data_IF_813903560737
#
_entry.id   IF_813903560737
#
_cell.length_a   1.000
_cell.length_b   1.000
_cell.length_c   1.000
_cell.angle_alpha   90.00
_cell.angle_beta   90.00
_cell.angle_gamma   90.00
#
_symmetry.space_group_name_H-M   'P 1'
#
loop_
_entity.id
_entity.type
_entity.pdbx_description
1 polymer ?
#
# COMPACT_ATOMS: atom_id res chain seq x y z
N UNK A 1 29.75 -19.14 10.40
CA UNK A 1 29.42 -17.62 10.60
C UNK A 1 30.85 -16.91 10.22
N UNK A 2 30.88 -16.65 9.21
CA UNK A 2 32.55 -15.97 8.87
C UNK A 2 32.53 -14.75 9.18
N UNK A 3 31.29 -13.70 10.00
CA UNK A 3 31.39 -12.32 10.05
C UNK A 3 31.05 -11.92 10.81
N UNK A 4 31.28 -12.83 12.14
CA UNK A 4 31.52 -12.41 13.85
C UNK A 4 31.95 -11.18 14.21
N UNK A 5 33.49 -10.93 13.79
CA UNK A 5 33.62 -9.89 13.72
C UNK A 5 33.63 -8.35 13.03
N UNK A 6 32.99 -8.32 12.09
CA UNK A 6 32.26 -7.61 11.16
C UNK A 6 30.83 -7.12 11.60
N UNK A 7 30.61 -5.52 11.99
CA UNK A 7 29.56 -4.83 12.50
C UNK A 7 28.99 -4.44 11.24
N UNK A 8 28.27 -5.51 10.47
CA UNK A 8 27.55 -5.22 9.09
C UNK A 8 26.39 -4.29 9.30
N UNK A 9 26.18 -3.31 8.60
CA UNK A 9 25.16 -2.23 8.85
C UNK A 9 23.81 -2.58 8.00
N UNK A 10 22.54 -2.59 8.91
CA UNK A 10 21.68 -2.78 8.55
C UNK A 10 20.37 -1.86 8.57
N UNK A 11 19.76 -2.21 7.73
CA UNK A 11 18.88 -1.39 7.12
C UNK A 11 17.63 -1.89 7.76
N UNK A 12 16.94 -1.28 8.36
CA UNK A 12 15.45 -1.44 9.19
C UNK A 12 14.03 -0.64 8.16
N UNK A 13 13.64 -1.88 7.61
CA UNK A 13 12.04 -1.43 6.91
C UNK A 13 10.96 -1.55 8.21
N UNK A 14 10.34 -0.19 8.62
CA UNK A 14 9.41 -0.08 9.41
C UNK A 14 8.10 1.17 8.75
N UNK A 15 7.20 -0.17 8.25
CA UNK A 15 5.80 0.62 7.31
C UNK A 15 4.76 0.97 8.69
N UNK A 16 4.83 1.66 9.34
CA UNK A 16 3.72 2.78 10.28
C UNK A 16 4.65 3.88 10.68
N UNK A 17 3.61 4.92 10.83
CA UNK A 17 3.20 6.19 10.66
C UNK A 17 4.39 6.82 11.77
N UNK A 18 5.54 7.30 11.61
CA UNK A 18 6.73 8.01 12.59
C UNK A 18 7.17 9.13 11.79
N UNK A 19 7.62 10.16 13.40
CA UNK A 19 8.11 11.37 13.16
C UNK A 19 9.81 10.72 12.68
N UNK A 20 10.29 11.27 11.79
CA UNK A 20 11.80 10.97 11.31
C UNK A 20 12.29 12.20 11.99
N UNK A 21 13.44 12.32 12.62
CA UNK A 21 14.42 13.33 12.85
C UNK A 21 15.77 13.43 12.02
N UNK A 22 16.24 11.64 11.73
CA UNK A 22 17.51 11.31 11.30
C UNK A 22 17.41 10.10 10.45
N UNK A 23 17.82 9.62 9.89
CA UNK A 23 17.64 8.24 8.99
C UNK A 23 18.21 7.24 9.78
N UNK A 24 18.28 7.11 10.72
CA UNK A 24 18.36 6.17 11.58
C UNK A 24 17.65 6.51 13.04
N UNK A 25 16.67 7.17 13.35
CA UNK A 25 15.82 7.27 14.39
C UNK A 25 14.53 7.38 13.92
N UNK A 26 13.79 7.10 14.40
CA UNK A 26 11.92 7.12 13.94
C UNK A 26 11.21 6.76 15.19
N UNK A 27 10.64 7.52 15.97
CA UNK A 27 9.23 8.06 16.64
C UNK A 27 7.86 7.37 16.35
N UNK A 28 7.45 6.56 16.65
CA UNK A 28 6.20 5.66 16.19
C UNK A 28 4.92 6.91 17.11
N UNK A 29 4.35 7.06 15.90
CA UNK A 29 3.24 8.20 16.02
C UNK A 29 1.85 7.46 16.76
N UNK A 30 1.73 6.22 16.11
CA UNK A 30 0.52 5.31 16.14
C UNK A 30 0.57 4.25 15.51
N UNK A 31 0.20 2.58 16.00
CA UNK A 31 -0.01 1.79 15.00
C UNK A 31 -1.19 1.85 13.98
N UNK A 32 -1.06 1.37 13.49
CA UNK A 32 -1.78 0.71 12.03
C UNK A 32 -2.18 -0.56 11.68
N UNK A 33 -3.20 -0.88 10.77
CA UNK A 33 -3.36 -2.25 10.07
C UNK A 33 -3.50 -3.49 11.36
N UNK A 34 -3.95 -3.21 12.65
CA UNK A 34 -4.85 -4.19 13.63
C UNK A 34 -3.81 -4.26 14.29
N UNK A 35 -2.26 -3.66 14.40
CA UNK A 35 -1.62 -3.84 15.61
C UNK A 35 -1.76 -2.69 16.39
N UNK A 36 -0.86 -3.63 17.65
CA UNK A 36 -1.10 -2.40 19.27
C UNK A 36 -0.40 -2.90 20.19
N UNK A 37 0.85 -2.70 19.90
CA UNK A 37 1.36 -2.84 21.08
C UNK A 37 1.92 -1.93 22.10
N UNK A 38 1.73 -2.18 23.44
CA UNK A 38 1.83 -1.46 24.64
C UNK A 38 3.05 -0.07 25.01
N UNK A 39 3.03 0.66 25.35
CA UNK A 39 4.13 1.45 25.56
C UNK A 39 5.39 1.84 24.15
N UNK A 40 4.80 1.56 23.05
CA UNK A 40 5.42 2.17 22.16
C UNK A 40 5.85 3.10 21.64
N UNK A 41 4.06 3.64 21.62
CA UNK A 41 3.75 4.76 20.70
C UNK A 41 4.26 6.14 21.37
N UNK A 42 5.12 7.03 20.65
CA UNK A 42 5.54 7.86 20.98
C UNK A 42 7.13 7.82 21.70
N UNK A 43 7.93 6.90 21.19
CA UNK A 43 9.22 6.11 20.93
C UNK A 43 9.89 5.66 19.76
N UNK A 44 11.31 5.93 20.03
CA UNK A 44 12.19 5.58 18.87
C UNK A 44 12.37 4.17 19.00
N UNK A 45 11.42 3.56 17.50
CA UNK A 45 11.72 2.24 17.50
C UNK A 45 12.35 1.59 16.87
N UNK A 46 14.12 2.63 16.63
CA UNK A 46 15.09 2.29 16.26
C UNK A 46 16.25 2.25 17.39
N UNK A 47 15.47 3.03 18.42
CA UNK A 47 16.29 2.72 19.60
C UNK A 47 16.24 1.27 20.43
N UNK A 48 14.49 1.14 20.38
CA UNK A 48 14.27 -0.01 20.70
C UNK A 48 15.02 -1.47 19.88
N UNK A 49 14.90 -1.10 18.58
CA UNK A 49 15.99 -2.23 18.31
C UNK A 49 17.47 -2.51 18.33
N UNK A 50 17.76 -1.47 18.23
CA UNK A 50 19.21 -1.05 18.93
C UNK A 50 19.25 -2.07 20.26
N UNK A 51 18.56 -1.44 21.41
CA UNK A 51 18.30 -2.19 22.39
C UNK A 51 18.53 -3.95 22.50
N UNK A 52 17.00 -4.07 21.69
CA UNK A 52 17.33 -5.46 21.61
C UNK A 52 18.06 -6.62 20.93
N UNK A 53 19.12 -5.64 19.35
CA UNK A 53 20.03 -6.16 19.23
C UNK A 53 21.20 -6.32 19.90
N UNK A 54 21.65 -5.55 20.92
CA UNK A 54 22.38 -6.00 22.07
C UNK A 54 22.69 -7.04 22.99
N UNK A 55 21.04 -6.67 23.30
CA UNK A 55 20.71 -7.95 24.70
C UNK A 55 20.81 -9.30 23.81
N UNK A 56 20.56 -9.45 22.59
CA UNK A 56 20.80 -10.64 22.12
C UNK A 56 22.16 -11.14 21.49
N UNK A 57 23.05 -10.16 21.53
CA UNK A 57 24.22 -9.94 21.03
C UNK A 57 24.53 -10.62 19.05
N UNK A 58 23.51 -9.69 18.54
CA UNK A 58 23.63 -9.70 17.11
C UNK A 58 24.30 -8.71 16.79
N UNK A 59 25.77 -9.16 15.61
CA UNK A 59 26.94 -8.22 15.56
C UNK A 59 26.62 -7.24 14.05
N UNK A 60 25.37 -6.95 14.37
CA UNK A 60 24.70 -5.85 13.21
C UNK A 60 24.81 -4.59 13.99
N UNK A 61 24.97 -3.38 12.62
CA UNK A 61 24.58 -2.10 13.28
C UNK A 61 23.83 -1.36 12.80
N UNK A 62 22.46 -1.13 13.18
CA UNK A 62 21.14 -0.16 12.84
C UNK A 62 21.78 1.44 11.77
N UNK A 63 21.77 1.19 11.08
CA UNK A 63 22.18 2.72 9.86
C UNK A 63 21.18 3.54 9.79
N UNK A 64 20.43 3.05 9.58
CA UNK A 64 18.81 3.70 8.51
C UNK A 64 17.43 2.65 9.47
N UNK A 65 16.26 3.08 9.65
CA UNK A 65 15.28 3.02 9.40
C UNK A 65 14.49 3.79 8.26
N UNK A 66 13.74 3.18 7.75
CA UNK A 66 12.79 3.42 6.14
C UNK A 66 11.40 3.24 6.34
N UNK A 67 10.47 3.17 5.82
CA UNK A 67 8.89 2.87 4.87
C UNK A 67 9.47 2.31 3.88
N UNK A 68 8.59 1.45 4.07
CA UNK A 68 8.39 0.20 3.09
C UNK A 68 8.68 1.03 1.41
N UNK A 69 7.77 1.72 1.07
CA UNK A 69 7.24 2.75 -0.08
C UNK A 69 8.48 3.52 -0.06
N UNK A 70 9.31 4.32 0.74
CA UNK A 70 10.51 4.64 0.73
C UNK A 70 11.52 3.70 0.16
N UNK A 71 11.57 2.79 0.33
CA UNK A 71 12.39 1.45 -0.07
C UNK A 71 12.42 1.04 -1.11
N UNK A 72 11.17 0.42 -1.72
CA UNK A 72 10.31 0.27 -2.87
C UNK A 72 10.89 1.20 -4.09
N UNK A 73 10.58 2.55 -3.46
CA UNK A 73 11.39 3.54 -4.38
C UNK A 73 12.61 3.72 -4.66
N UNK A 74 13.64 3.65 -3.49
CA UNK A 74 14.82 3.78 -3.87
C UNK A 74 15.36 2.28 -4.75
N UNK A 75 14.90 1.32 -4.36
CA UNK A 75 15.27 -0.25 -5.06
C UNK A 75 15.12 -0.30 -6.64
N UNK A 76 13.43 0.41 -6.69
CA UNK A 76 13.08 0.54 -8.35
C UNK A 76 13.98 1.72 -8.89
N UNK A 77 14.21 2.59 -8.33
CA UNK A 77 15.01 3.70 -9.62
C UNK A 77 16.70 3.04 -9.43
N UNK A 78 17.17 2.62 -8.28
CA UNK A 78 18.61 1.80 -8.77
C UNK A 78 18.56 0.61 -9.64
N UNK A 79 17.64 0.14 -10.22
CA UNK A 79 17.31 -0.90 -11.07
C UNK A 79 17.02 -0.06 -12.41
N UNK A 80 16.11 1.15 -12.48
CA UNK A 80 15.59 1.37 -13.47
C UNK A 80 15.30 3.44 -13.16
N UNK A 81 16.36 4.67 -13.05
CA UNK A 81 16.38 5.77 -13.25
C UNK A 81 15.55 6.73 -13.34
N UNK A 82 14.52 6.16 -14.18
CA UNK A 82 13.69 6.86 -14.75
C UNK A 82 12.60 6.62 -13.48
N UNK A 83 12.67 5.83 -12.67
CA UNK A 83 11.84 5.19 -11.25
C UNK A 83 11.59 6.43 -10.85
N UNK A 84 10.20 7.65 -10.92
CA UNK A 84 10.48 8.94 -9.20
C UNK A 84 8.95 8.60 -8.78
N UNK A 85 8.35 7.05 -9.01
CA UNK A 85 7.01 7.36 -7.86
C UNK A 85 7.38 5.42 -7.52
N UNK A 86 7.08 5.42 -6.32
CA UNK A 86 6.61 4.03 -5.94
C UNK A 86 4.94 4.04 -5.41
N UNK A 87 4.94 2.88 -5.53
CA UNK A 87 3.32 2.55 -4.69
C UNK A 87 3.28 1.18 -3.74
N UNK A 88 2.19 1.39 -3.01
CA UNK A 88 2.30 -0.24 -2.39
C UNK A 88 0.93 -0.15 -2.29
N UNK A 89 0.15 -1.09 -2.78
CA UNK A 89 -0.91 -1.78 -3.55
C UNK A 89 -1.07 -3.83 -2.71
N UNK A 90 -1.23 -3.22 -1.24
CA UNK A 90 -1.28 -4.45 -1.17
C UNK A 90 -2.58 -4.47 0.24
N UNK A 91 -2.16 -5.32 1.60
CA UNK A 91 -3.05 -5.33 2.77
C UNK A 91 -3.54 -3.63 2.78
N UNK A 92 -2.96 -2.93 2.82
CA UNK A 92 -2.64 -1.43 2.63
C UNK A 92 -2.16 -0.71 1.48
N UNK A 93 -2.37 0.83 1.48
CA UNK A 93 -1.60 1.37 -0.30
C UNK A 93 -0.60 2.53 0.47
N UNK A 94 0.13 2.77 -0.05
CA UNK A 94 0.93 4.21 -0.14
C UNK A 94 1.68 4.59 -1.25
N UNK A 95 2.04 5.43 -1.03
CA UNK A 95 3.34 6.36 -2.12
C UNK A 95 4.38 6.89 -1.78
N UNK A 96 5.49 6.93 -2.44
CA UNK A 96 6.60 7.76 -2.16
C UNK A 96 6.73 8.26 -3.37
N UNK A 97 7.48 9.66 -3.91
CA UNK A 97 7.75 10.33 -4.63
C UNK A 97 8.88 10.89 -4.50
N UNK A 98 10.23 11.35 -5.57
CA UNK A 98 11.23 12.18 -5.91
C UNK A 98 10.73 13.37 -5.22
N UNK A 99 11.23 14.18 -5.08
CA UNK A 99 10.50 15.46 -5.61
C UNK A 99 11.91 16.79 -4.65
N UNK A 100 12.21 17.76 -5.69
CA UNK A 100 13.37 18.62 -5.40
C UNK A 100 13.46 19.34 -4.28
N UNK A 101 14.51 19.66 -3.63
CA UNK A 101 15.08 20.42 -2.17
C UNK A 101 13.81 21.29 -2.18
N UNK A 102 13.79 22.29 -3.22
CA UNK A 102 13.58 23.63 -3.35
C UNK A 102 12.33 23.82 -3.41
N UNK A 103 11.70 22.43 -4.13
CA UNK A 103 9.92 22.67 -3.94
C UNK A 103 9.30 21.82 -2.40
N UNK A 104 10.16 21.74 -1.33
CA UNK A 104 9.86 21.12 -0.13
C UNK A 104 9.52 22.72 0.71
N UNK A 105 8.58 22.94 1.19
CA UNK A 105 8.17 23.74 2.52
C UNK A 105 9.14 24.24 3.50
N UNK A 106 8.79 22.76 4.18
CA UNK A 106 9.37 22.57 5.43
C UNK A 106 11.13 23.04 5.45
N UNK A 107 11.95 22.82 4.51
CA UNK A 107 13.27 22.80 4.13
C UNK A 107 14.17 24.10 3.74
N UNK A 108 12.76 24.78 3.80
CA UNK A 108 13.39 26.44 3.03
C UNK A 108 14.11 27.45 4.07
N UNK A 109 14.45 26.80 5.31
CA UNK A 109 14.96 27.69 6.00
C UNK A 109 16.52 26.88 6.04
N UNK A 110 16.59 25.85 5.81
CA UNK A 110 18.09 24.91 5.44
C UNK A 110 18.63 25.61 3.99
N UNK A 111 19.79 25.63 4.83
CA UNK A 111 20.82 25.67 3.29
C UNK A 111 21.27 24.36 2.53
N UNK A 112 20.48 24.10 1.69
CA UNK A 112 20.71 23.20 1.03
C UNK A 112 20.33 23.20 -0.19
N UNK A 113 20.97 22.08 -1.42
CA UNK A 113 20.90 23.05 -2.97
C UNK A 113 19.44 22.87 -3.20
N UNK A 114 18.89 23.49 -3.94
CA UNK A 114 17.38 23.64 -4.19
C UNK A 114 17.27 22.44 -5.21
N UNK A 115 18.18 21.82 -6.28
CA UNK A 115 17.47 21.22 -7.38
C UNK A 115 18.35 19.50 -6.96
N UNK A 116 18.88 19.48 -5.70
CA UNK A 116 18.95 18.06 -4.97
C UNK A 116 17.70 17.41 -4.45
N UNK A 117 17.57 15.98 -4.87
CA UNK A 117 16.45 15.32 -4.69
C UNK A 117 16.11 14.85 -3.44
N UNK A 118 14.75 14.35 -2.78
CA UNK A 118 14.61 14.34 -1.77
C UNK A 118 13.32 13.54 -1.68
N UNK A 119 13.57 11.87 -1.43
CA UNK A 119 12.05 11.18 -0.87
C UNK A 119 11.21 11.70 -0.33
N UNK A 120 9.48 11.89 -0.55
CA UNK A 120 8.62 12.33 -0.03
C UNK A 120 7.93 10.84 -0.30
N UNK A 121 7.40 10.25 1.65
CA UNK A 121 6.62 9.69 1.48
C UNK A 121 5.37 10.22 1.76
N UNK A 122 4.13 10.38 1.21
CA UNK A 122 3.12 10.62 0.93
C UNK A 122 2.02 10.38 2.05
N UNK A 123 2.06 8.94 2.38
CA UNK A 123 1.26 8.52 3.19
C UNK A 123 -0.24 9.01 3.03
N UNK A 124 -0.70 8.67 1.73
CA UNK A 124 -1.39 8.74 1.03
C UNK A 124 -3.26 8.26 1.48
N UNK A 125 -2.96 7.04 1.79
CA UNK A 125 -4.20 6.64 2.84
C UNK A 125 -5.34 6.86 3.28
N UNK A 126 -4.42 8.03 4.10
CA UNK A 126 -4.88 9.01 5.12
C UNK A 126 -5.50 9.89 4.51
N UNK A 127 -5.38 10.26 3.13
CA UNK A 127 -6.10 11.26 2.59
C UNK A 127 -7.67 11.25 3.03
N UNK A 128 -8.03 12.33 2.88
CA UNK A 128 -9.32 13.18 3.31
C UNK A 128 -9.96 12.42 4.20
N UNK A 129 -9.34 11.90 5.27
CA UNK A 129 -9.49 11.83 6.92
C UNK A 129 -9.94 12.67 7.69
N UNK A 130 -11.30 12.39 8.28
CA UNK A 130 -11.90 12.76 9.30
C UNK A 130 -12.72 14.11 8.62
N UNK A 131 -12.14 14.63 7.90
CA UNK A 131 -13.31 15.79 6.80
C UNK A 131 -14.05 15.20 5.83
N UNK A 132 -13.92 13.90 4.94
CA UNK A 132 -14.84 13.34 3.86
C UNK A 132 -15.38 14.10 2.89
N UNK A 133 -14.17 16.00 3.01
CA UNK A 133 -14.95 17.03 2.30
C UNK A 133 -14.67 16.61 0.98
N UNK A 134 -13.29 15.54 0.58
CA UNK A 134 -13.76 15.70 -1.30
C UNK A 134 -13.97 13.71 -1.93
N UNK A 135 -13.87 12.98 -0.80
CA UNK A 135 -14.26 11.83 -0.61
C UNK A 135 -15.66 11.22 -0.92
N UNK A 136 -16.10 12.24 0.28
CA UNK A 136 -17.95 12.39 0.80
C UNK A 136 -18.63 11.56 -0.58
N UNK A 137 -18.10 11.98 -1.70
CA UNK A 137 -19.39 11.50 -2.72
C UNK A 137 -18.79 10.81 -3.53
N UNK A 138 -17.69 10.01 -3.28
CA UNK A 138 -17.17 8.40 -3.51
C UNK A 138 -17.31 7.35 -3.15
N UNK A 139 -17.47 7.81 -1.61
CA UNK A 139 -17.94 6.94 -0.76
C UNK A 139 -18.90 6.23 -0.75
N UNK A 140 -18.90 5.00 -1.25
CA UNK A 140 -20.44 4.47 -0.74
C UNK A 140 -20.78 3.51 0.66
N UNK A 141 -22.02 3.39 0.93
CA UNK A 141 -22.36 3.12 2.27
C UNK A 141 -21.48 2.09 2.89
N UNK A 142 -20.95 1.31 2.27
CA UNK A 142 -20.61 -0.02 2.90
C UNK A 142 -18.89 0.35 3.05
N UNK A 143 -18.53 1.57 2.22
CA UNK A 143 -17.00 2.08 2.41
C UNK A 143 -17.13 2.77 3.98
N UNK A 144 -18.33 3.66 4.23
CA UNK A 144 -19.08 4.22 5.49
C UNK A 144 -19.41 2.94 6.84
N UNK A 145 -19.47 2.04 6.25
CA UNK A 145 -19.66 1.05 7.41
C UNK A 145 -18.65 0.50 8.15
N UNK A 146 -17.55 0.50 7.20
CA UNK A 146 -16.42 -0.66 7.18
C UNK A 146 -15.47 0.30 7.95
N UNK A 147 -15.46 1.52 7.48
CA UNK A 147 -14.81 2.82 8.52
C UNK A 147 -15.45 2.86 9.76
N UNK A 148 -16.77 2.89 9.99
CA UNK A 148 -17.48 3.11 11.42
C UNK A 148 -17.31 2.06 12.03
N UNK A 149 -16.77 1.29 11.58
CA UNK A 149 -16.82 -0.58 12.41
C UNK A 149 -15.66 -0.55 12.52
N UNK A 150 -14.63 -0.25 11.90
CA UNK A 150 -12.88 -0.34 12.22
C UNK A 150 -12.42 0.20 13.46
N UNK A 151 -11.42 -0.01 13.81
CA UNK A 151 -10.29 0.01 15.20
C UNK A 151 -10.43 1.16 15.01
N UNK A 152 -10.15 2.21 14.03
CA UNK A 152 -9.70 3.53 13.87
C UNK A 152 -10.96 4.96 12.74
N UNK A 153 -11.85 4.72 13.50
CA UNK A 153 -13.28 5.40 12.60
C UNK A 153 -12.35 6.83 12.03
N UNK A 154 -12.97 7.24 10.97
CA UNK A 154 -12.55 8.54 10.16
C UNK A 154 -10.90 8.56 9.73
N UNK A 155 -10.08 7.51 10.15
CA UNK A 155 -8.72 7.52 9.43
C UNK A 155 -8.47 6.47 8.70
N UNK A 156 -7.23 6.62 7.60
CA UNK A 156 -7.05 5.90 6.14
C UNK A 156 -8.50 6.02 5.44
N UNK A 157 -9.12 6.74 5.14
CA UNK A 157 -10.15 6.97 4.71
C UNK A 157 -10.36 6.45 3.21
N UNK A 158 -9.34 6.96 2.19
CA UNK A 158 -8.79 6.26 0.98
C UNK A 158 -8.55 5.07 1.13
N UNK A 159 -7.60 4.55 1.94
CA UNK A 159 -6.73 3.47 1.66
C UNK A 159 -8.07 2.28 2.38
N UNK A 160 -9.22 2.63 2.82
CA UNK A 160 -10.32 1.34 3.38
C UNK A 160 -11.13 1.36 2.01
N UNK A 161 -10.82 2.02 0.43
CA UNK A 161 -11.83 2.51 -0.10
C UNK A 161 -10.81 1.58 -1.49
N UNK A 162 -9.97 1.16 -0.98
CA UNK A 162 -8.90 0.70 -2.11
C UNK A 162 -8.05 -0.59 -1.88
N UNK A 163 -7.58 -0.76 -0.42
CA UNK A 163 -6.77 -1.46 -0.37
C UNK A 163 -7.09 -2.80 -0.21
N UNK A 164 -6.26 -3.87 -0.17
CA UNK A 164 -6.90 -5.69 -0.74
C UNK A 164 -7.28 -6.32 1.21
N UNK A 165 -7.39 -5.14 2.05
CA UNK A 165 -7.78 -5.50 3.09
C UNK A 165 -9.04 -5.71 3.13
N UNK A 166 -9.92 -5.12 2.59
CA UNK A 166 -11.18 -4.24 2.69
C UNK A 166 -11.98 -4.41 1.66
N UNK A 167 -11.53 -4.96 0.31
CA UNK A 167 -12.35 -5.80 -0.90
C UNK A 167 -13.20 -6.45 -0.61
N UNK A 168 -12.86 -7.65 -0.06
CA UNK A 168 -13.42 -8.52 0.54
C UNK A 168 -14.71 -8.26 1.21
N UNK A 169 -14.56 -7.71 2.04
CA UNK A 169 -15.23 -7.12 3.24
C UNK A 169 -16.02 -6.13 2.05
N UNK A 170 -16.15 -5.04 1.39
CA UNK A 170 -16.68 -4.35 0.50
C UNK A 170 -18.00 -5.58 0.20
N UNK A 171 -17.17 -6.58 -0.73
CA UNK A 171 -18.21 -7.47 -1.56
C UNK A 171 -19.47 -8.17 -0.51
N UNK A 172 -18.60 -8.81 0.45
CA UNK A 172 -19.15 -8.84 2.05
C UNK A 172 -20.44 -8.44 1.74
N UNK A 173 -20.26 -7.29 2.24
CA UNK A 173 -21.36 -6.34 2.75
C UNK A 173 -22.39 -5.98 2.02
N UNK A 174 -22.30 -6.44 0.25
CA UNK A 174 -23.26 -5.85 -0.71
C UNK A 174 -24.01 -7.34 -0.68
N UNK A 175 -23.30 -8.44 -0.80
CA UNK A 175 -23.68 -9.66 -0.37
C UNK A 175 -24.90 -9.71 0.93
N UNK A 176 -24.75 -9.28 1.87
CA UNK A 176 -25.61 -9.29 3.74
C UNK A 176 -26.27 -8.55 3.29
N UNK A 177 -26.46 -7.19 2.30
CA UNK A 177 -27.82 -6.22 2.19
C UNK A 177 -29.11 -7.19 1.19
N UNK A 178 -28.10 -7.60 0.66
CA UNK A 178 -29.13 -8.30 -0.67
C UNK A 178 -29.81 -9.75 0.28
N UNK A 179 -29.01 -10.46 1.15
CA UNK A 179 -29.56 -11.75 1.92
C UNK A 179 -30.50 -10.95 2.29
N UNK A 180 -30.56 -9.78 3.45
CA UNK A 180 -31.26 -9.26 4.46
C UNK A 180 -32.69 -8.62 3.64
N UNK A 181 -32.45 -8.30 2.21
CA UNK A 181 -33.54 -7.87 1.64
C UNK A 181 -34.48 -8.85 0.76
N UNK A 182 -33.74 -9.83 1.20
CA UNK A 182 -34.96 -11.56 0.60
C UNK A 182 -34.45 -11.76 -0.83
N UNK A 183 -33.67 -11.04 -1.01
CA UNK A 183 -32.93 -11.70 -2.73
C UNK A 183 -32.04 -12.92 -2.78
N UNK A 184 -31.18 -13.12 -1.99
CA UNK A 184 -30.19 -13.79 -2.27
C UNK A 184 -30.35 -15.30 -1.03
N UNK A 185 -30.01 -16.21 -1.37
CA UNK A 185 -30.08 -17.46 -0.74
C UNK A 185 -31.10 -17.56 0.08
N UNK A 186 -32.21 -17.23 -0.18
CA UNK A 186 -34.04 -17.63 0.40
C UNK A 186 -33.73 -19.24 0.99
N UNK A 187 -33.81 -19.36 2.23
CA UNK A 187 -34.06 -20.37 3.25
C UNK A 187 -33.17 -20.90 3.26
N UNK A 188 -31.92 -20.71 2.89
CA UNK A 188 -30.20 -20.73 3.36
C UNK A 188 -29.96 -20.25 4.57
N UNK A 189 -29.24 -21.11 5.20
CA UNK A 189 -28.07 -20.73 6.91
C UNK A 189 -27.40 -19.84 6.40
N UNK A 190 -27.53 -18.32 6.58
CA UNK A 190 -26.50 -17.36 6.29
C UNK A 190 -25.35 -17.17 7.17
N UNK A 191 -25.26 -17.55 8.32
CA UNK A 191 -24.45 -16.86 9.26
C UNK A 191 -23.15 -16.92 9.38
N UNK A 192 -22.45 -17.74 8.26
CA UNK A 192 -21.18 -18.00 8.01
C UNK A 192 -20.54 -16.54 7.07
N UNK A 193 -21.31 -15.90 6.51
CA UNK A 193 -21.29 -15.21 5.48
C UNK A 193 -21.73 -13.64 6.24
N UNK A 194 -21.97 -13.52 6.98
CA UNK A 194 -22.69 -12.58 7.87
C UNK A 194 -21.28 -12.01 9.02
N UNK A 195 -20.25 -13.12 9.42
CA UNK A 195 -19.39 -12.63 10.17
C UNK A 195 -18.29 -11.24 9.38
N UNK A 196 -17.76 -10.70 9.99
CA UNK A 196 -17.05 -9.44 9.59
C UNK A 196 -15.43 -10.08 8.88
N UNK A 197 -15.09 -9.69 7.89
CA UNK A 197 -14.41 -10.13 7.14
C UNK A 197 -13.78 -11.46 6.73
N UNK A 198 -15.20 -12.52 6.78
CA UNK A 198 -14.89 -13.65 6.28
C UNK A 198 -14.77 -13.93 5.12
N UNK A 199 -14.71 -12.79 4.38
CA UNK A 199 -14.51 -13.01 3.10
C UNK A 199 -13.74 -12.33 2.47
N UNK A 200 -12.63 -13.10 1.84
CA UNK A 200 -11.44 -12.81 1.65
C UNK A 200 -11.14 -12.05 0.58
N UNK A 201 -10.61 -11.03 0.01
CA UNK A 201 -9.95 -10.72 -1.27
C UNK A 201 -9.80 -11.60 -2.35
N UNK A 202 -9.08 -12.46 -1.66
CA UNK A 202 -8.22 -13.56 -2.85
C UNK A 202 -9.14 -14.37 -3.24
N UNK A 203 -10.51 -14.15 -2.69
CA UNK A 203 -12.07 -14.59 -2.85
C UNK A 203 -12.62 -14.39 -4.15
N UNK A 204 -12.46 -12.80 -4.05
CA UNK A 204 -12.91 -11.96 -5.44
C UNK A 204 -11.81 -12.31 -6.94
N UNK A 205 -10.81 -12.63 -6.32
CA UNK A 205 -9.71 -12.90 -7.55
C UNK A 205 -10.02 -14.26 -8.07
N UNK A 206 -10.68 -15.10 -7.26
CA UNK A 206 -10.94 -16.37 -7.45
C UNK A 206 -12.10 -16.61 -8.58
N UNK A 207 -13.50 -15.45 -8.27
CA UNK A 207 -14.42 -15.42 -8.57
C UNK A 207 -14.32 -15.04 -10.14
N UNK A 208 -13.61 -13.84 -10.25
CA UNK A 208 -13.77 -13.05 -11.38
C UNK A 208 -12.93 -13.84 -12.64
N UNK A 209 -11.74 -14.89 -12.38
CA UNK A 209 -10.91 -15.41 -13.41
C UNK A 209 -11.10 -16.95 -13.49
N UNK A 210 -13.02 -17.58 -12.94
CA UNK A 210 -13.51 -18.49 -12.99
C UNK A 210 -13.81 -19.12 -14.29
N UNK A 211 -13.07 -19.24 -15.12
CA UNK A 211 -12.94 -20.29 -16.97
C UNK A 211 -14.40 -21.01 -17.22
N UNK A 212 -14.95 -21.60 -16.34
CA UNK A 212 -16.38 -21.86 -16.56
C UNK A 212 -17.36 -21.18 -17.07
N UNK A 213 -18.32 -21.88 -18.01
CA UNK A 213 -19.35 -20.97 -18.50
C UNK A 213 -20.62 -21.06 -16.92
N UNK A 214 -20.38 -22.48 -16.35
CA UNK A 214 -21.12 -22.89 -15.02
C UNK A 214 -20.69 -21.67 -13.77
N UNK A 215 -19.53 -21.29 -13.72
CA UNK A 215 -19.07 -20.73 -12.27
C UNK A 215 -18.57 -21.86 -11.37
N UNK A 216 -17.92 -22.72 -11.89
CA UNK A 216 -17.77 -23.90 -11.14
C UNK A 216 -16.78 -23.30 -9.47
N UNK A 217 -15.98 -22.93 -9.86
CA UNK A 217 -14.97 -22.16 -8.94
C UNK A 217 -15.52 -21.59 -8.18
N UNK A 218 -16.82 -20.94 -8.60
CA UNK A 218 -17.77 -19.76 -7.58
C UNK A 218 -18.47 -20.33 -7.11
N UNK A 219 -19.35 -21.43 -7.16
CA UNK A 219 -20.22 -22.64 -6.69
C UNK A 219 -19.40 -23.38 -5.51
N UNK A 220 -18.40 -23.85 -6.01
CA UNK A 220 -17.42 -24.31 -4.76
C UNK A 220 -16.90 -23.39 -3.94
N UNK A 221 -16.40 -22.33 -3.85
CA UNK A 221 -16.40 -21.48 -2.85
C UNK A 221 -17.35 -20.86 -2.03
N UNK A 222 -18.54 -20.62 -2.43
CA UNK A 222 -19.45 -20.62 -1.63
C UNK A 222 -19.94 -21.75 -0.83
N UNK A 223 -20.14 -22.91 -1.40
CA UNK A 223 -20.49 -24.48 -1.17
C UNK A 223 -19.72 -24.87 0.50
N UNK A 224 -18.75 -24.46 -0.22
CA UNK A 224 -17.38 -25.05 0.45
C UNK A 224 -17.13 -24.40 1.84
N UNK A 225 -17.09 -23.14 1.57
CA UNK A 225 -16.40 -21.98 2.63
C UNK A 225 -17.51 -21.38 3.64
N UNK A 226 -18.87 -21.26 3.11
CA UNK A 226 -19.97 -20.75 3.42
C UNK A 226 -21.17 -21.38 3.22
N UNK A 227 -21.17 -22.33 2.93
CA UNK A 227 -22.08 -24.08 3.34
C UNK A 227 -23.70 -23.39 2.44
N UNK A 228 -23.35 -22.66 1.27
CA UNK A 228 -23.89 -22.23 0.83
C UNK A 228 -24.85 -22.64 -1.00
N UNK A 229 -25.76 -23.08 -1.37
CA UNK A 229 -26.06 -23.18 -2.53
C UNK A 229 -26.27 -21.94 -3.73
N UNK A 230 -26.30 -22.26 -4.65
CA UNK A 230 -26.03 -21.03 -5.86
C UNK A 230 -26.23 -21.40 -6.92
N UNK A 231 -27.32 -20.73 -7.97
CA UNK A 231 -28.03 -20.37 -8.97
C UNK A 231 -27.15 -19.83 -10.14
N UNK A 232 -26.97 -20.50 -11.11
CA UNK A 232 -26.32 -19.61 -12.41
C UNK A 232 -26.24 -18.30 -12.44
N UNK A 233 -27.45 -17.34 -12.02
CA UNK A 233 -27.61 -16.39 -11.96
C UNK A 233 -27.13 -15.68 -11.32
N UNK A 234 -26.60 -16.16 -9.90
CA UNK A 234 -26.51 -15.52 -8.73
C UNK A 234 -24.69 -15.49 -9.01
N UNK A 235 -24.23 -16.96 -9.35
CA UNK A 235 -22.71 -16.92 -9.43
C UNK A 235 -22.38 -15.64 -10.88
N UNK A 236 -23.07 -15.28 -11.67
CA UNK A 236 -22.87 -14.62 -12.78
C UNK A 236 -22.98 -12.99 -12.10
N UNK A 237 -23.88 -12.59 -11.31
CA UNK A 237 -23.89 -11.53 -10.78
C UNK A 237 -22.74 -11.57 -9.70
N UNK A 238 -22.33 -12.30 -8.79
CA UNK A 238 -20.91 -12.22 -8.27
C UNK A 238 -19.79 -12.03 -9.24
N UNK A 239 -20.07 -12.98 -10.07
CA UNK A 239 -18.67 -12.33 -10.61
C UNK A 239 -18.65 -10.64 -11.17
N UNK A 240 -19.80 -10.48 -11.69
CA UNK A 240 -19.83 -8.84 -11.70
C UNK A 240 -19.77 -8.04 -11.09
N UNK A 241 -19.82 -8.59 -9.74
CA UNK A 241 -19.54 -7.87 -8.36
C UNK A 241 -18.12 -7.71 -8.53
N UNK A 242 -17.46 -8.52 -8.06
CA UNK A 242 -16.11 -9.03 -7.70
C UNK A 242 -15.51 -7.95 -9.16
N UNK A 243 -15.84 -7.92 -10.29
CA UNK A 243 -15.35 -7.32 -11.18
C UNK A 243 -15.05 -6.09 -11.01
N UNK A 244 -16.36 -5.24 -10.71
CA UNK A 244 -16.78 -4.10 -10.04
C UNK A 244 -16.04 -3.76 -8.92
N UNK A 245 -15.49 -3.89 -8.20
CA UNK A 245 -14.78 -4.12 -6.93
C UNK A 245 -13.69 -3.88 -7.26
N UNK A 246 -13.26 -4.63 -7.98
CA UNK A 246 -11.83 -4.42 -8.26
C UNK A 246 -11.36 -3.43 -9.18
N UNK A 247 -12.53 -3.36 -10.20
CA UNK A 247 -12.17 -1.99 -10.97
C UNK A 247 -11.96 -0.88 -10.54
N UNK A 248 -12.88 -0.33 -9.27
CA UNK A 248 -12.99 0.48 -8.61
C UNK A 248 -11.80 0.64 -7.99
N UNK A 249 -11.50 -0.05 -7.45
CA UNK A 249 -9.99 -0.55 -6.49
C UNK A 249 -8.84 -0.05 -7.20
N UNK A 250 -8.34 -0.43 -8.73
CA UNK A 250 -7.39 0.20 -9.60
C UNK A 250 -7.28 1.28 -10.02
N UNK A 251 -8.98 1.99 -10.53
CA UNK A 251 -8.98 3.11 -10.89
C UNK A 251 -8.88 3.99 -9.95
N UNK A 252 -9.31 4.09 -8.66
CA UNK A 252 -9.23 5.10 -7.50
C UNK A 252 -7.11 4.98 -7.30
N UNK A 253 -6.83 3.83 -7.17
CA UNK A 253 -5.60 3.81 -7.35
C UNK A 253 -4.41 4.54 -8.13
N UNK A 254 -4.86 4.81 -9.80
CA UNK A 254 -4.58 5.27 -10.26
C UNK A 254 -4.66 6.85 -10.15
N UNK A 255 -5.93 7.61 -9.71
CA UNK A 255 -5.76 8.85 -9.45
C UNK A 255 -4.78 9.08 -7.97
N UNK A 256 -4.11 8.64 -7.72
CA UNK A 256 -2.98 8.56 -6.24
C UNK A 256 -2.25 8.80 -7.46
N UNK A 257 -1.76 7.92 -8.34
CA UNK A 257 -0.30 8.41 -8.93
C UNK A 257 -0.56 9.46 -10.28
N UNK A 258 -1.63 9.71 -10.98
CA UNK A 258 -2.09 10.92 -11.47
C UNK A 258 -1.79 11.90 -10.82
N UNK A 259 -1.92 12.25 -9.47
CA UNK A 259 -1.96 13.39 -8.83
C UNK A 259 -0.25 13.79 -8.14
N UNK A 260 0.47 12.63 -7.85
CA UNK A 260 2.12 12.82 -7.44
C UNK A 260 2.58 13.11 -9.29
N UNK A 261 2.13 13.07 -10.37
CA UNK A 261 2.33 12.94 -11.70
C UNK A 261 2.32 14.43 -11.64
N UNK A 262 1.10 15.05 -11.78
CA UNK A 262 1.19 16.11 -11.85
C UNK A 262 1.49 17.22 -10.97
N UNK A 263 1.83 16.70 -9.37
CA UNK A 263 2.58 17.76 -8.33
C UNK A 263 3.72 17.94 -9.12
N UNK A 264 4.53 17.11 -9.76
CA UNK A 264 5.76 16.71 -9.98
C UNK A 264 6.30 17.36 -11.50
N UNK A 265 5.02 18.15 -12.19
CA UNK A 265 4.90 18.48 -13.52
C UNK A 265 5.76 17.55 -14.55
N UNK A 266 5.15 16.26 -14.51
CA UNK A 266 5.77 14.83 -15.05
C UNK A 266 4.39 14.60 -16.24
N UNK A 267 3.48 14.77 -16.57
CA UNK A 267 2.41 15.39 -17.49
C UNK A 267 3.03 15.21 -18.76
N UNK A 268 3.57 14.47 -19.82
CA UNK A 268 3.69 14.66 -21.27
C UNK A 268 5.55 14.10 -21.21
N UNK A 269 6.23 13.54 -19.66
CA UNK A 269 7.38 12.88 -19.42
C UNK A 269 6.96 11.13 -19.36
N UNK A 270 8.28 10.42 -19.53
CA UNK A 270 8.74 9.61 -19.80
C UNK A 270 8.74 8.77 -17.41
N UNK A 271 8.02 8.62 -17.22
CA UNK A 271 7.79 8.12 -15.73
C UNK A 271 7.66 6.20 -15.69
N UNK A 272 8.62 6.27 -15.02
CA UNK A 272 8.40 4.56 -14.31
C UNK A 272 7.49 4.56 -12.77
N UNK A 273 7.07 4.22 -12.38
CA UNK A 273 6.25 4.34 -10.98
C UNK A 273 6.57 2.72 -10.98
N UNK A 274 7.38 2.24 -9.85
CA UNK A 274 7.35 0.96 -9.37
C UNK A 274 6.45 0.79 -7.82
N UNK A 275 5.59 -0.44 -8.48
CA UNK A 275 4.93 -0.92 -7.82
C UNK A 275 5.07 -2.37 -6.83
N UNK A 276 4.91 -2.30 -5.53
CA UNK A 276 4.92 -3.64 -4.68
C UNK A 276 3.64 -3.36 -4.12
N UNK A 277 3.38 -5.23 -3.69
CA UNK A 277 1.86 -5.40 -3.23
C UNK A 277 1.52 -6.39 -3.84
N UNK A 278 0.58 -7.03 -3.00
CA UNK A 278 -0.17 -8.38 -3.32
C UNK A 278 -1.37 -7.93 -4.17
N UNK A 279 -2.30 -7.01 -3.95
CA UNK A 279 -3.31 -6.60 -5.23
C UNK A 279 -2.60 -6.48 -6.33
N UNK A 280 -1.58 -5.66 -6.40
CA UNK A 280 -1.40 -5.46 -7.92
C UNK A 280 -0.43 -6.50 -8.77
N UNK A 281 0.18 -7.29 -7.95
CA UNK A 281 1.00 -8.58 -8.20
C UNK A 281 -0.24 -9.83 -8.66
N UNK A 282 -1.23 -9.67 -7.76
CA UNK A 282 -2.15 -11.20 -7.86
C UNK A 282 -3.14 -10.99 -8.13
N UNK A 283 -4.11 -9.31 -7.84
CA UNK A 283 -5.50 -9.61 -7.90
C UNK A 283 -5.96 -9.24 -9.75
N UNK A 284 -6.65 -9.97 -10.52
CA UNK A 284 -6.65 -10.07 -11.73
C UNK A 284 -6.50 -8.85 -12.63
N UNK A 285 -6.33 -8.28 -13.54
CA UNK A 285 -6.35 -7.18 -14.54
C UNK A 285 -6.04 -6.01 -13.34
N UNK A 286 -5.45 -5.84 -12.43
CA UNK A 286 -5.41 -4.77 -12.17
C UNK A 286 -4.18 -3.82 -12.42
N UNK A 287 -3.32 -4.44 -13.34
CA UNK A 287 -2.62 -3.84 -13.81
C UNK A 287 -3.00 -2.64 -14.92
N UNK A 288 -3.83 -3.67 -15.56
CA UNK A 288 -4.15 -3.05 -16.87
C UNK A 288 -5.21 -2.10 -17.08
N UNK A 289 -6.51 -2.56 -15.22
CA UNK A 289 -7.75 -1.07 -15.38
C UNK A 289 -6.52 -0.11 -14.75
N UNK A 290 -5.79 -0.30 -14.23
CA UNK A 290 -4.75 1.10 -13.00
C UNK A 290 -4.19 1.81 -14.41
N UNK A 291 -3.51 1.73 -15.54
CA UNK A 291 -3.40 1.72 -16.67
C UNK A 291 -4.27 2.66 -17.96
N UNK A 292 -5.40 1.93 -17.70
CA UNK A 292 -6.51 2.36 -18.69
C UNK A 292 -6.93 3.33 -17.95
N UNK A 293 -7.46 3.54 -16.77
CA UNK A 293 -7.54 4.74 -15.39
C UNK A 293 -6.82 5.92 -15.54
N UNK A 294 -5.09 5.46 -15.75
CA UNK A 294 -3.97 6.68 -16.07
C UNK A 294 -4.25 7.37 -17.30
N UNK A 295 -4.55 6.73 -18.24
CA UNK A 295 -5.10 7.52 -19.88
C UNK A 295 -5.88 8.01 -19.80
N UNK A 296 -7.30 7.52 -19.07
CA UNK A 296 -8.41 8.45 -18.78
C UNK A 296 -8.43 9.58 -17.99
N UNK A 297 -7.48 9.63 -16.98
CA UNK A 297 -7.17 10.93 -16.56
C UNK A 297 -6.14 11.69 -16.95
N UNK A 298 -5.25 11.54 -17.62
CA UNK A 298 -4.36 12.06 -18.30
C UNK A 298 -4.14 12.69 -20.04
N UNK A 299 -5.13 11.74 -19.88
CA UNK A 299 -5.19 11.69 -21.70
C UNK A 299 -4.39 10.88 -22.38
N UNK A 300 -3.80 10.75 -23.88
CA UNK A 300 -2.72 9.82 -24.20
C UNK A 300 -1.37 9.84 -23.65
N UNK A 301 -1.32 10.95 -22.68
CA UNK A 301 0.12 11.45 -21.48
C UNK A 301 0.43 10.26 -20.51
N UNK A 302 -0.98 9.23 -20.59
CA UNK A 302 -1.04 8.60 -19.71
C UNK A 302 -0.15 7.45 -19.84
N UNK A 303 -0.46 6.70 -21.37
CA UNK A 303 0.60 5.71 -21.53
C UNK A 303 2.15 6.17 -21.16
N UNK A 304 2.53 7.36 -21.07
CA UNK A 304 4.23 7.60 -20.72
C UNK A 304 4.41 7.00 -19.27
N UNK A 305 3.37 6.54 -18.62
CA UNK A 305 3.53 6.27 -17.05
C UNK A 305 3.69 5.01 -17.17
N UNK A 306 4.84 4.19 -16.88
CA UNK A 306 4.61 2.79 -17.04
C UNK A 306 4.54 2.48 -15.32
N UNK A 307 3.72 1.54 -15.26
CA UNK A 307 4.27 0.49 -14.04
C UNK A 307 5.08 -0.76 -14.24
N UNK A 308 5.81 -1.01 -12.60
CA UNK A 308 6.71 -2.30 -13.07
C UNK A 308 6.38 -2.62 -11.38
N UNK A 309 6.35 -3.94 -11.44
CA UNK A 309 6.74 -4.86 -10.22
C UNK A 309 8.27 -4.49 -9.62
N UNK A 310 7.51 -4.30 -8.11
CA UNK A 310 9.10 -4.00 -7.73
C UNK A 310 9.38 -5.42 -7.17
N UNK A 311 10.71 -5.76 -7.30
CA UNK A 311 11.21 -7.40 -6.75
C UNK A 311 12.00 -7.14 -5.31
N UNK A 312 11.17 -7.73 -4.32
CA UNK A 312 11.55 -7.22 -2.62
C UNK A 312 12.13 -5.57 -2.69
N UNK A 313 10.91 -4.94 -2.98
CA UNK A 313 11.22 -3.39 -2.51
C UNK A 313 11.30 -2.88 -1.36
N UNK A 314 10.96 -2.99 -0.50
CA UNK A 314 11.19 -3.00 0.89
C UNK A 314 12.60 -3.42 1.40
N UNK A 315 13.00 -4.66 1.11
CA UNK A 315 14.20 -5.28 1.70
C UNK A 315 15.48 -5.08 0.61
N UNK A 316 15.48 -4.78 -0.59
CA UNK A 316 16.88 -4.56 -0.99
C UNK A 316 17.17 -3.09 -0.89
N UNK A 317 15.40 -1.98 -1.17
CA UNK A 317 15.42 -0.40 -0.75
C UNK A 317 16.33 0.06 0.61
N UNK A 318 16.16 -0.89 1.94
CA UNK A 318 16.43 -0.71 2.86
C UNK A 318 18.11 -0.99 3.15
N UNK A 319 19.01 -2.34 2.33
CA UNK A 319 19.72 -2.36 2.20
C UNK A 319 20.93 -1.20 1.13
N UNK A 320 20.56 -0.71 0.49
CA UNK A 320 21.02 0.04 -0.81
C UNK A 320 20.81 1.62 0.25
N UNK A 321 19.86 1.87 1.30
CA UNK A 321 19.67 2.86 1.78
C UNK A 321 21.05 2.38 3.09
N UNK A 322 21.40 1.68 4.11
CA UNK A 322 22.29 1.44 4.78
C UNK A 322 23.43 1.38 3.91
N UNK A 323 24.15 0.87 2.85
CA UNK A 323 24.93 1.04 2.20
C UNK A 323 25.45 2.51 2.36
N UNK A 324 23.89 3.19 1.10
CA UNK A 324 24.31 4.70 0.89
C UNK A 324 25.03 5.55 2.30
N UNK A 325 24.57 5.11 3.44
CA UNK A 325 24.57 6.09 5.17
C UNK A 325 26.18 5.60 5.37
N UNK A 326 26.04 4.30 5.08
CA UNK A 326 27.73 3.97 5.56
C UNK A 326 28.96 5.04 4.70
N UNK A 327 28.72 4.41 3.34
CA UNK A 327 29.61 5.43 2.35
C UNK A 327 29.50 6.97 3.04
N UNK A 328 28.28 7.28 2.90
CA UNK A 328 28.48 8.72 3.33
C UNK A 328 29.18 9.26 4.62
N UNK A 329 29.04 8.74 5.46
CA UNK A 329 29.69 8.50 6.60
C UNK A 329 30.88 8.69 6.97
N UNK A 330 31.48 7.15 6.19
CA UNK A 330 32.63 7.17 5.48
C UNK A 330 33.53 8.33 4.74
N UNK A 331 33.04 9.32 3.88
CA UNK A 331 33.56 10.02 3.35
C UNK A 331 33.79 11.25 3.83
N UNK A 332 32.70 11.45 4.84
CA UNK A 332 32.61 12.66 5.65
C UNK A 332 33.94 12.68 6.65
N UNK A 333 34.51 11.56 7.08
CA UNK A 333 35.53 11.38 8.34
C UNK A 333 36.56 11.68 6.90
N UNK A 334 37.11 11.61 6.09
CA UNK A 334 37.86 11.63 5.02
C UNK A 334 38.18 13.32 4.51
N UNK A 335 36.62 14.31 4.62
CA UNK A 335 36.96 15.52 4.16
C UNK A 335 37.61 16.45 5.88
N UNK A 336 37.53 15.46 6.53
CA UNK A 336 38.10 16.68 8.26
C UNK A 336 39.71 16.01 8.17
N UNK A 337 40.57 15.61 7.82
CA UNK A 337 41.71 14.78 7.55
C UNK A 337 42.37 15.50 6.50
#
# INVERSE_FOLDING_TARGET
CDHLDEHLSLGFTFSYPTVQRAIDHGELIRWTKGFDNPNTEGRDCADMLRTSLKRFNVPVKLSSIINDTTGTLIASNYVDPRTKIACIFGTGCNAAYMESIGNIPKLSNLDLPADEQMVINCEYGAFDSFEHRYLGSLRSKYDVEIDLSSNKPNQQAFEKMIAGKYLGEIYRLVLCELVYDGVLFLGQETYKIEKPYCFDTAFLSLIETDPTDELITVLGLFKYFFSLETEIEERRFFRKLAHLIGERSARLSACGIAAIIKKMNYVGKDCVVGVDGSLYSKYPHFSERLHQALEDILGPDGRKILTRQAEDGSGAGSAVIAAMTKNRKESQKYVHL
#
